data_IF_203267412720
#
_entry.id   IF_203267412720
#
_cell.length_a   1.000
_cell.length_b   1.000
_cell.length_c   1.000
_cell.angle_alpha   90.00
_cell.angle_beta   90.00
_cell.angle_gamma   90.00
#
_symmetry.space_group_name_H-M   'P 1'
#
loop_
_entity.id
_entity.type
_entity.pdbx_description
1 polymer ?
#
# COMPACT_ATOMS: atom_id res chain seq x y z
N UNK A 1 42.65 17.12 25.63
CA UNK A 1 42.73 17.68 24.61
C UNK A 1 43.26 16.68 23.90
N UNK A 2 42.61 15.73 23.08
CA UNK A 2 42.88 14.82 21.68
C UNK A 2 41.40 14.58 21.21
N UNK A 3 41.37 15.43 20.07
CA UNK A 3 40.04 14.76 19.37
C UNK A 3 40.27 13.93 18.63
N UNK A 4 39.40 12.83 18.52
CA UNK A 4 39.07 11.99 16.96
C UNK A 4 37.84 11.92 16.82
N UNK A 5 37.26 12.80 15.57
CA UNK A 5 36.09 12.74 15.41
C UNK A 5 36.30 11.02 14.26
N UNK A 6 35.07 10.43 14.56
CA UNK A 6 34.58 9.83 13.61
C UNK A 6 33.22 8.56 13.81
N UNK A 7 32.12 9.65 13.76
CA UNK A 7 30.66 8.46 13.43
C UNK A 7 30.95 7.06 12.74
N UNK A 8 29.87 5.94 13.19
CA UNK A 8 29.78 5.24 12.28
C UNK A 8 28.42 5.31 12.15
N UNK A 9 27.88 5.85 11.32
CA UNK A 9 26.21 5.91 10.69
C UNK A 9 26.30 4.07 10.62
N UNK A 10 25.10 3.42 12.12
CA UNK A 10 24.82 2.27 11.81
C UNK A 10 23.46 2.43 11.28
N UNK A 11 23.40 2.02 9.95
CA UNK A 11 22.36 1.92 9.28
C UNK A 11 21.76 0.33 10.45
N UNK A 12 20.54 0.69 11.48
CA UNK A 12 19.75 -0.50 11.28
C UNK A 12 19.23 -1.02 10.32
N UNK A 13 19.28 -2.02 10.04
CA UNK A 13 18.50 -2.80 8.39
C UNK A 13 17.07 -2.35 9.13
N UNK A 14 15.97 -2.01 8.73
CA UNK A 14 14.68 -1.90 8.80
C UNK A 14 14.30 -2.74 7.92
N UNK A 15 14.33 -4.39 7.89
CA UNK A 15 13.69 -5.58 7.31
C UNK A 15 13.30 -6.37 7.84
N UNK A 16 13.39 -6.28 9.35
CA UNK A 16 12.56 -7.24 10.53
C UNK A 16 11.32 -7.07 10.98
N UNK A 17 10.72 -5.54 10.59
CA UNK A 17 9.60 -5.35 10.96
C UNK A 17 8.08 -5.49 9.65
N UNK A 18 8.85 -5.98 8.90
CA UNK A 18 7.85 -6.39 7.79
C UNK A 18 6.98 -7.69 7.69
N UNK A 19 8.47 -8.64 7.80
CA UNK A 19 7.89 -9.96 8.00
C UNK A 19 7.02 -10.37 9.59
N UNK A 20 7.04 -9.90 10.24
CA UNK A 20 6.41 -10.38 11.44
C UNK A 20 4.80 -9.83 11.95
N UNK A 21 4.43 -9.11 10.69
CA UNK A 21 2.62 -8.69 10.62
C UNK A 21 2.21 -10.14 10.32
N UNK A 22 2.74 -10.24 9.31
CA UNK A 22 1.96 -11.45 8.30
C UNK A 22 1.81 -12.89 9.06
N UNK A 23 1.89 -12.84 10.39
CA UNK A 23 1.85 -14.21 10.78
C UNK A 23 1.23 -13.88 12.71
N UNK A 24 0.51 -13.09 12.79
CA UNK A 24 -0.22 -12.70 14.21
C UNK A 24 -1.15 -13.93 14.06
N UNK A 25 -1.78 -14.11 14.85
CA UNK A 25 -2.87 -15.35 14.95
C UNK A 25 -4.21 -14.21 14.63
N UNK A 26 -4.78 -14.99 13.75
CA UNK A 26 -6.19 -14.17 12.74
C UNK A 26 -6.91 -14.13 14.63
N UNK A 27 -7.20 -12.63 14.65
CA UNK A 27 -8.03 -12.63 15.50
C UNK A 27 -9.34 -12.85 15.27
N UNK A 28 -10.50 -13.87 15.60
CA UNK A 28 -11.48 -13.93 15.33
C UNK A 28 -12.32 -13.42 14.69
N UNK A 29 -11.37 -12.34 15.45
CA UNK A 29 -12.66 -10.87 15.05
C UNK A 29 -12.25 -10.18 14.24
N UNK A 30 -11.16 -10.43 13.67
CA UNK A 30 -10.27 -9.42 12.16
C UNK A 30 -10.93 -9.71 11.13
N UNK A 31 -12.47 -8.90 11.00
CA UNK A 31 -13.13 -8.68 10.16
C UNK A 31 -12.29 -8.18 8.98
N UNK A 32 -12.90 -8.14 7.94
CA UNK A 32 -12.08 -7.76 6.68
C UNK A 32 -12.48 -6.07 6.52
N UNK A 33 -12.17 -5.32 6.11
CA UNK A 33 -12.67 -3.77 5.77
C UNK A 33 -13.87 -3.96 5.34
N UNK A 34 -14.16 -4.85 4.28
CA UNK A 34 -15.48 -5.01 3.57
C UNK A 34 -16.53 -5.24 4.45
N UNK A 35 -16.51 -6.16 4.97
CA UNK A 35 -17.65 -6.24 6.18
C UNK A 35 -17.41 -5.63 7.05
N UNK A 36 -16.40 -5.28 7.94
CA UNK A 36 -16.07 -3.74 8.35
C UNK A 36 -16.98 -2.80 7.85
N UNK A 37 -17.13 -2.24 6.98
CA UNK A 37 -17.71 -0.81 6.29
C UNK A 37 -19.10 -1.49 6.24
N UNK A 38 -19.66 -2.57 6.04
CA UNK A 38 -20.97 -3.11 5.76
C UNK A 38 -21.75 -3.19 7.43
N UNK A 39 -20.92 -3.60 8.05
CA UNK A 39 -21.48 -3.58 9.59
C UNK A 39 -21.98 -2.34 10.20
N UNK A 40 -20.83 -1.18 9.80
CA UNK A 40 -20.84 0.41 10.18
C UNK A 40 -21.96 0.96 9.17
N UNK A 41 -22.04 0.87 8.23
CA UNK A 41 -23.05 1.13 6.87
C UNK A 41 -24.54 0.76 8.22
N UNK A 42 -24.86 -1.14 8.16
CA UNK A 42 -26.35 -1.25 8.94
C UNK A 42 -26.30 -0.42 10.29
N UNK A 43 -25.36 -0.44 11.07
CA UNK A 43 -25.92 0.62 12.29
C UNK A 43 -26.18 1.77 12.34
N UNK A 44 -25.60 2.46 11.13
CA UNK A 44 -25.61 4.45 10.45
C UNK A 44 -27.07 4.06 10.01
N UNK A 45 -27.73 2.67 9.75
CA UNK A 45 -29.35 3.07 9.00
C UNK A 45 -30.00 2.53 9.91
N UNK A 46 -29.52 2.00 11.33
CA UNK A 46 -30.28 1.85 12.58
C UNK A 46 -30.67 3.21 13.17
N UNK A 47 -29.26 3.90 13.69
CA UNK A 47 -29.28 4.85 14.45
C UNK A 47 -30.26 5.93 13.41
N UNK A 48 -30.23 6.26 12.38
CA UNK A 48 -32.04 7.01 11.52
C UNK A 48 -32.66 6.80 11.52
N UNK A 49 -33.04 5.02 11.39
CA UNK A 49 -34.64 5.21 12.42
C UNK A 49 -35.07 5.16 13.32
N UNK A 50 -33.85 5.08 14.27
CA UNK A 50 -34.02 5.11 15.96
C UNK A 50 -34.29 6.80 15.95
N UNK A 51 -33.49 7.86 15.44
CA UNK A 51 -33.79 8.96 14.91
C UNK A 51 -35.32 9.72 14.46
N UNK A 52 -35.41 8.36 12.83
CA UNK A 52 -36.84 8.98 12.78
C UNK A 52 -38.34 8.61 13.56
N UNK A 53 -37.98 7.73 14.57
CA UNK A 53 -39.06 7.52 15.59
C UNK A 53 -39.15 8.36 16.52
N UNK A 54 -38.47 9.59 16.77
CA UNK A 54 -38.01 10.48 18.11
C UNK A 54 -38.78 12.03 17.73
N UNK A 55 -39.23 11.86 16.34
CA UNK A 55 -39.51 13.72 15.82
C UNK A 55 -40.42 14.20 15.81
N UNK A 56 -41.60 13.16 16.86
CA UNK A 56 -42.80 13.53 16.68
C UNK A 56 -43.04 14.25 17.78
N UNK A 57 -42.24 14.92 19.38
CA UNK A 57 -42.67 15.30 20.81
C UNK A 57 -42.11 16.69 20.74
N UNK A 58 -41.08 16.84 20.28
CA UNK A 58 -40.74 18.13 20.90
C UNK A 58 -40.25 19.20 19.91
N UNK A 59 -40.25 20.42 20.51
CA UNK A 59 -40.21 21.92 19.82
C UNK A 59 -39.09 21.91 18.95
N UNK A 60 -39.16 22.69 17.97
CA UNK A 60 -38.03 23.03 17.18
C UNK A 60 -37.11 23.63 18.15
N UNK A 61 -36.96 24.61 19.11
CA UNK A 61 -36.12 25.36 20.00
C UNK A 61 -35.57 25.02 21.20
N UNK A 62 -35.89 23.24 21.45
CA UNK A 62 -35.66 22.51 22.63
C UNK A 62 -33.99 22.16 22.79
N UNK A 63 -33.37 22.84 23.66
CA UNK A 63 -32.41 21.65 23.76
C UNK A 63 -31.91 19.98 23.45
N UNK A 64 -31.25 19.46 22.47
CA UNK A 64 -31.11 18.21 22.55
C UNK A 64 -31.55 17.58 23.83
N UNK A 65 -32.16 16.40 23.99
CA UNK A 65 -31.84 15.55 24.85
C UNK A 65 -30.52 14.69 24.72
N UNK A 66 -30.35 14.24 26.06
CA UNK A 66 -29.07 13.59 26.22
C UNK A 66 -28.99 11.84 25.38
N UNK A 67 -29.93 11.71 25.21
CA UNK A 67 -30.28 10.45 24.02
C UNK A 67 -30.09 11.00 22.96
N UNK A 68 -30.52 12.58 22.25
CA UNK A 68 -30.40 12.94 20.89
C UNK A 68 -29.12 13.29 20.68
N UNK A 69 -28.34 13.35 21.81
CA UNK A 69 -26.60 14.04 21.79
C UNK A 69 -26.16 12.99 21.86
N UNK A 70 -26.39 11.72 22.47
CA UNK A 70 -25.62 10.26 22.75
C UNK A 70 -25.77 9.57 21.54
N UNK A 71 -27.05 10.28 20.64
CA UNK A 71 -26.82 9.40 19.08
C UNK A 71 -26.72 10.35 17.87
N UNK A 72 -26.13 11.49 18.40
CA UNK A 72 -25.31 12.32 17.73
C UNK A 72 -23.71 12.00 17.79
N UNK A 73 -23.54 11.49 18.89
CA UNK A 73 -21.85 11.32 18.88
C UNK A 73 -21.65 9.46 18.42
N UNK A 74 -22.79 9.03 18.43
CA UNK A 74 -22.50 7.76 17.93
C UNK A 74 -22.44 7.58 16.15
N UNK A 75 -23.34 8.42 15.99
CA UNK A 75 -23.25 8.59 14.26
C UNK A 75 -22.06 9.11 13.88
N UNK A 76 -21.81 10.27 14.67
CA UNK A 76 -20.49 10.83 14.23
C UNK A 76 -19.06 9.62 14.33
N UNK A 77 -19.08 8.78 15.21
CA UNK A 77 -17.84 7.93 15.55
C UNK A 77 -18.28 6.88 14.40
N UNK A 78 -19.65 6.49 14.23
CA UNK A 78 -19.87 5.35 12.92
C UNK A 78 -18.97 6.07 11.83
N UNK A 79 -19.40 7.67 11.33
CA UNK A 79 -19.21 8.31 9.97
C UNK A 79 -17.57 8.27 10.51
N UNK A 80 -16.33 8.41 11.10
CA UNK A 80 -15.52 8.43 11.31
C UNK A 80 -14.48 7.00 10.86
N UNK A 81 -15.34 6.11 11.22
CA UNK A 81 -15.20 4.62 11.44
C UNK A 81 -15.24 4.41 10.06
N UNK A 82 -16.26 4.68 9.19
CA UNK A 82 -16.70 4.17 7.74
C UNK A 82 -15.19 4.76 6.92
N UNK A 83 -14.79 6.40 6.81
CA UNK A 83 -14.07 6.82 6.32
C UNK A 83 -13.10 5.75 6.38
N UNK A 84 -12.07 5.72 7.68
CA UNK A 84 -11.19 4.90 7.90
C UNK A 84 -10.87 3.68 7.28
N UNK A 85 -12.34 2.55 7.21
CA UNK A 85 -12.48 1.25 6.69
C UNK A 85 -12.17 1.44 5.22
N UNK A 86 -13.10 2.72 4.10
CA UNK A 86 -12.89 3.16 3.31
C UNK A 86 -11.77 3.15 2.74
N UNK A 87 -10.74 4.30 3.27
CA UNK A 87 -9.17 4.06 3.21
C UNK A 87 -8.33 3.44 3.59
N UNK A 88 -8.40 2.28 4.26
CA UNK A 88 -7.64 0.85 4.75
C UNK A 88 -8.15 0.04 3.05
N UNK A 89 -9.15 -0.25 2.69
CA UNK A 89 -9.88 -0.23 1.46
C UNK A 89 -8.76 0.07 0.23
N UNK A 90 -9.14 0.92 0.23
CA UNK A 90 -7.97 1.82 -0.68
C UNK A 90 -6.63 1.52 -0.70
N UNK A 91 -5.97 1.40 0.35
CA UNK A 91 -4.98 1.32 0.64
C UNK A 91 -4.47 -0.02 -0.01
N UNK A 92 -4.93 -0.72 0.56
CA UNK A 92 -4.39 -2.45 0.63
C UNK A 92 -4.67 -2.77 -0.78
N UNK A 93 -5.44 -2.33 -1.49
CA UNK A 93 -5.73 -2.07 -3.45
C UNK A 93 -4.47 -1.76 -3.93
N UNK A 94 -3.75 -0.32 -3.97
CA UNK A 94 -2.88 0.58 -4.63
C UNK A 94 -1.45 -0.59 -3.58
N UNK A 95 -1.62 -1.39 -2.30
CA UNK A 95 -0.36 -2.30 -1.99
C UNK A 95 -0.43 -3.24 -3.15
N UNK A 96 -1.40 -3.84 -3.42
CA UNK A 96 -1.34 -5.25 -4.15
C UNK A 96 -1.20 -4.95 -5.56
N UNK A 97 -1.70 -3.78 -5.92
CA UNK A 97 -1.04 -2.97 -7.38
C UNK A 97 -0.12 -2.97 -7.50
N UNK A 98 0.48 -2.34 -6.40
CA UNK A 98 2.17 -1.89 -6.18
C UNK A 98 3.12 -2.99 -6.87
N UNK A 99 2.54 -3.86 -5.73
CA UNK A 99 3.41 -5.62 -5.81
C UNK A 99 3.31 -5.72 -7.16
N UNK A 100 2.23 -6.02 -8.06
CA UNK A 100 2.24 -6.70 -9.31
C UNK A 100 3.11 -5.69 -9.82
N UNK A 101 2.86 -4.71 -10.13
CA UNK A 101 3.74 -3.68 -11.19
C UNK A 101 5.14 -3.79 -10.74
N UNK A 102 5.55 -4.19 -9.78
CA UNK A 102 6.83 -3.84 -9.38
C UNK A 102 7.65 -4.83 -10.38
N UNK A 103 7.49 -6.08 -10.50
CA UNK A 103 8.46 -7.03 -11.09
C UNK A 103 7.73 -6.79 -12.87
N UNK A 104 6.97 -6.26 -13.28
CA UNK A 104 7.55 -5.54 -14.54
C UNK A 104 8.09 -4.55 -14.61
N UNK A 105 8.05 -3.77 -13.51
CA UNK A 105 9.01 -2.30 -13.68
C UNK A 105 10.46 -2.81 -13.74
N UNK A 106 10.67 -3.91 -12.42
CA UNK A 106 12.39 -4.41 -12.10
C UNK A 106 12.52 -4.94 -13.86
N UNK A 107 11.73 -5.71 -14.58
CA UNK A 107 12.07 -6.31 -15.58
C UNK A 107 12.43 -5.15 -17.04
N UNK A 108 11.48 -4.14 -16.92
CA UNK A 108 11.39 -3.08 -17.95
C UNK A 108 12.81 -2.37 -17.48
N UNK A 109 12.90 -2.18 -16.16
CA UNK A 109 14.01 -1.31 -15.75
C UNK A 109 15.69 -2.16 -16.17
N UNK A 110 15.74 -3.29 -16.34
CA UNK A 110 16.76 -4.47 -16.76
C UNK A 110 17.17 -4.32 -17.95
N UNK A 111 15.81 -4.58 -18.72
CA UNK A 111 16.12 -4.72 -20.19
C UNK A 111 16.77 -3.09 -21.04
N UNK A 112 16.17 -1.91 -20.26
CA UNK A 112 16.19 -0.70 -20.92
C UNK A 112 18.23 -0.75 -20.30
N UNK A 113 18.22 -0.99 -19.28
CA UNK A 113 19.83 -0.73 -18.97
C UNK A 113 20.70 -1.50 -19.99
N UNK A 114 20.22 -2.77 -20.30
CA UNK A 114 21.14 -3.45 -21.51
C UNK A 114 20.95 -3.34 -22.90
N UNK A 115 19.58 -2.51 -23.25
CA UNK A 115 19.28 -2.09 -24.50
C UNK A 115 20.76 -0.32 -24.82
N UNK A 116 20.85 0.31 -23.35
CA UNK A 116 21.58 1.56 -23.33
C UNK A 116 23.06 0.49 -23.23
N UNK A 117 23.29 -0.40 -22.84
CA UNK A 117 24.84 -0.88 -22.95
C UNK A 117 24.85 -1.69 -24.37
N UNK A 118 24.05 -2.13 -24.63
CA UNK A 118 24.53 -2.66 -26.42
C UNK A 118 24.56 -1.81 -27.41
N UNK A 119 23.98 -0.37 -27.20
CA UNK A 119 23.81 1.16 -28.10
C UNK A 119 25.21 1.45 -27.80
N UNK A 120 25.68 1.46 -26.45
CA UNK A 120 27.54 2.10 -26.36
C UNK A 120 28.18 0.79 -27.07
N UNK A 121 28.06 -0.78 -26.67
CA UNK A 121 29.37 -0.92 -27.68
C UNK A 121 29.01 -1.57 -29.04
N UNK A 122 27.86 -1.20 -29.53
CA UNK A 122 27.46 -1.15 -31.16
C UNK A 122 28.67 0.30 -31.44
N UNK A 123 28.57 1.38 -30.54
CA UNK A 123 29.23 2.85 -31.32
C UNK A 123 30.59 2.40 -31.15
N UNK A 124 30.63 1.81 -30.22
CA UNK A 124 32.59 1.85 -29.93
C UNK A 124 32.68 0.49 -31.34
N UNK A 125 32.22 -0.09 -30.84
CA UNK A 125 32.78 -1.60 -32.49
C UNK A 125 32.57 -0.45 -33.71
N UNK A 126 31.31 0.29 -33.97
CA UNK A 126 31.55 1.30 -34.97
C UNK A 126 32.64 2.52 -34.95
N UNK A 127 33.42 2.51 -33.85
CA UNK A 127 34.45 3.52 -34.03
C UNK A 127 36.06 2.62 -34.06
N UNK A 128 35.31 1.41 -34.32
CA UNK A 128 36.80 0.32 -34.35
C UNK A 128 38.03 0.47 -32.77
N UNK A 129 37.23 0.73 -31.63
CA UNK A 129 37.37 0.86 -30.60
C UNK A 129 37.07 -0.38 -29.61
N UNK A 130 37.79 -0.53 -28.13
CA UNK A 130 37.81 -2.16 -27.85
C UNK A 130 36.21 -1.75 -27.40
N UNK A 131 35.83 -2.93 -27.30
CA UNK A 131 34.24 -3.08 -26.71
C UNK A 131 34.28 -3.13 -25.38
N UNK A 132 33.16 -2.52 -24.71
CA UNK A 132 33.16 -2.35 -23.34
C UNK A 132 32.86 -3.67 -22.80
N UNK A 133 33.08 -3.63 -21.42
CA UNK A 133 32.58 -5.11 -20.65
C UNK A 133 31.53 -5.44 -20.68
N UNK A 134 31.03 -6.55 -20.78
CA UNK A 134 29.42 -6.85 -20.71
C UNK A 134 29.07 -6.78 -19.01
N UNK A 135 27.65 -6.01 -19.08
CA UNK A 135 27.05 -5.77 -17.90
C UNK A 135 26.05 -6.35 -16.90
N UNK A 136 25.82 -6.81 -15.94
CA UNK A 136 25.46 -7.24 -15.91
C UNK A 136 23.99 -7.51 -15.66
N UNK A 137 23.62 -6.71 -15.93
CA UNK A 137 21.93 -6.32 -16.93
C UNK A 137 21.87 -7.38 -18.24
N UNK A 138 23.29 -7.15 -18.72
CA UNK A 138 23.12 -7.68 -20.31
C UNK A 138 23.06 -9.63 -20.06
N UNK A 139 23.51 -9.65 -18.70
CA UNK A 139 23.80 -11.35 -18.49
C UNK A 139 22.44 -11.98 -17.89
N UNK A 140 22.26 -10.49 -16.88
CA UNK A 140 20.41 -11.22 -16.76
C UNK A 140 19.46 -11.61 -17.72
N UNK A 141 19.79 -10.58 -18.79
CA UNK A 141 18.86 -10.87 -20.28
C UNK A 141 19.18 -11.88 -20.56
N UNK A 142 20.77 -12.30 -20.97
CA UNK A 142 20.83 -13.59 -21.53
C UNK A 142 20.46 -14.79 -20.85
N UNK A 143 20.13 -14.41 -19.59
CA UNK A 143 19.74 -15.83 -18.45
C UNK A 143 18.59 -16.45 -19.47
N UNK A 144 18.39 -17.52 -19.83
CA UNK A 144 16.86 -18.25 -20.04
C UNK A 144 15.81 -18.88 -18.85
N UNK A 145 16.56 -18.33 -17.44
CA UNK A 145 15.27 -18.23 -16.50
C UNK A 145 15.10 -16.81 -16.60
N UNK A 146 15.33 -16.07 -17.02
CA UNK A 146 14.93 -14.44 -16.98
C UNK A 146 13.45 -14.32 -17.83
N UNK A 147 12.59 -14.01 -17.07
CA UNK A 147 11.12 -13.62 -17.78
C UNK A 147 11.00 -12.06 -17.42
N UNK A 148 11.23 -11.69 -19.09
CA UNK A 148 10.88 -9.76 -19.50
C UNK A 148 9.20 -10.04 -19.17
N UNK A 149 8.21 -10.78 -18.70
CA UNK A 149 7.10 -10.94 -18.74
C UNK A 149 6.50 -12.13 -17.68
N UNK A 150 6.59 -11.65 -16.21
CA UNK A 150 6.18 -12.60 -15.33
C UNK A 150 5.65 -13.51 -15.05
N UNK A 151 3.96 -12.76 -15.72
CA UNK A 151 2.40 -13.13 -15.72
C UNK A 151 2.75 -14.39 -16.86
N UNK A 152 2.89 -14.50 -17.87
CA UNK A 152 2.78 -14.71 -19.37
C UNK A 152 2.73 -16.59 -19.09
N UNK A 153 2.50 -17.19 -18.20
CA UNK A 153 2.82 -18.88 -17.81
C UNK A 153 1.21 -19.22 -17.01
N UNK A 154 0.22 -19.25 -17.70
CA UNK A 154 -0.76 -19.22 -17.36
C UNK A 154 -1.31 -20.86 -17.88
#
# INVERSE_FOLDING_TARGET
MSFFLTDPFYVTSTTDTVEQAANAPHNPLDLDYETAALIVKLAMEDLDELRGQGKGKARANAPLTDEEYALQVQSQQYQELLISTEDAIIAKSLQEASATDATYLEALVVAERAAVADRRAALALSRGEALPPVQACQRRLEDPAYQMHPNDQA
#
